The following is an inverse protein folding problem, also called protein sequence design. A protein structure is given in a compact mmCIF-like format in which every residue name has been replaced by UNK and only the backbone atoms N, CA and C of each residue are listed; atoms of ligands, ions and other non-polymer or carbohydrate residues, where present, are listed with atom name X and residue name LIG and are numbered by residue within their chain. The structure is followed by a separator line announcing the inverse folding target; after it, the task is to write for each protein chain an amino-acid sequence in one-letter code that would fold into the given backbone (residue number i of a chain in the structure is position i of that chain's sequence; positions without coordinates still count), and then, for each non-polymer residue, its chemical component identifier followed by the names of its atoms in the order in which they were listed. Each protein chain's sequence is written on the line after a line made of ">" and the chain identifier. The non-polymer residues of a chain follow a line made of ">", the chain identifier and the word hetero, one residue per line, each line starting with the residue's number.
data_IF_626459915777
#
_entry.id   IF_626459915777
#
_cell.length_a   1.000
_cell.length_b   1.000
_cell.length_c   1.000
_cell.angle_alpha   90.00
_cell.angle_beta   90.00
_cell.angle_gamma   90.00
#
_symmetry.space_group_name_H-M   'P 1'
#
loop_
_entity.id
_entity.type
_entity.pdbx_description
1 polymer ?
#
# COMPACT_ATOMS: atom_id res chain seq x y z
N UNK A 1 10.67 13.88 2.91
CA UNK A 1 11.10 12.64 3.95
C UNK A 1 10.73 11.86 3.41
N UNK A 2 11.67 10.96 2.20
CA UNK A 2 11.57 9.69 2.24
C UNK A 2 11.22 8.92 2.96
N UNK A 3 10.00 8.66 3.64
CA UNK A 3 9.67 6.96 4.27
C UNK A 3 9.43 6.02 3.45
N UNK A 4 10.69 5.36 2.81
CA UNK A 4 10.64 4.57 2.24
C UNK A 4 9.63 3.14 3.08
N UNK A 5 8.38 2.84 2.63
CA UNK A 5 7.55 1.80 2.71
C UNK A 5 7.76 0.80 1.36
N UNK A 6 9.00 0.31 1.25
CA UNK A 6 9.21 -0.50 0.31
C UNK A 6 9.35 -2.00 1.29
N UNK A 7 8.71 -3.23 0.95
CA UNK A 7 8.90 -4.41 0.96
C UNK A 7 10.19 -4.62 -0.08
N UNK A 8 11.37 -4.56 0.27
CA UNK A 8 12.46 -5.46 -0.55
C UNK A 8 12.52 -6.81 -0.12
N UNK A 9 12.89 -7.87 -0.61
CA UNK A 9 12.98 -9.15 -0.27
C UNK A 9 14.05 -9.79 -0.47
N UNK A 10 14.87 -10.14 0.79
CA UNK A 10 15.58 -11.21 1.15
C UNK A 10 15.39 -12.76 1.04
N UNK A 11 15.86 -12.86 -0.18
CA UNK A 11 15.96 -14.57 -0.33
C UNK A 11 16.82 -15.70 0.05
N UNK A 12 16.48 -16.08 1.39
CA UNK A 12 17.46 -17.33 1.58
C UNK A 12 17.09 -18.66 0.10
N UNK A 13 18.41 -18.89 -0.30
CA UNK A 13 18.62 -19.94 -1.36
C UNK A 13 17.07 -21.27 -1.13
N UNK A 14 16.40 -21.22 -2.49
CA UNK A 14 15.28 -22.06 -3.11
C UNK A 14 14.00 -21.69 -2.68
N UNK A 15 13.42 -21.53 -3.78
CA UNK A 15 11.72 -21.32 -4.51
C UNK A 15 11.56 -20.28 -4.92
N UNK A 16 11.18 -20.16 -6.06
CA UNK A 16 10.14 -18.98 -6.48
C UNK A 16 10.44 -18.09 -6.74
N UNK A 17 10.43 -17.99 -8.51
CA UNK A 17 10.90 -16.85 -9.41
C UNK A 17 9.52 -15.85 -9.41
N UNK A 18 9.65 -14.47 -8.78
CA UNK A 18 8.20 -14.03 -8.62
C UNK A 18 8.86 -13.26 -6.96
N UNK A 19 8.26 -11.88 -6.97
CA UNK A 19 8.15 -11.58 -5.54
C UNK A 19 7.15 -12.12 -4.49
N UNK A 20 6.70 -13.40 -4.64
CA UNK A 20 5.95 -14.24 -3.55
C UNK A 20 6.21 -15.23 -3.33
N UNK A 21 6.38 -15.33 -1.69
CA UNK A 21 7.26 -16.48 -1.77
C UNK A 21 5.98 -17.53 -1.19
N UNK A 22 5.30 -18.64 -1.65
CA UNK A 22 4.28 -19.39 -1.87
C UNK A 22 4.14 -20.25 -0.98
N UNK A 23 5.25 -20.45 -0.37
CA UNK A 23 5.33 -21.35 0.95
C UNK A 23 5.98 -20.44 2.24
N UNK A 24 5.78 -19.19 2.46
CA UNK A 24 6.17 -18.10 3.40
C UNK A 24 5.46 -18.57 4.33
N UNK A 25 5.61 -19.30 5.51
CA UNK A 25 4.89 -19.10 6.78
C UNK A 25 5.02 -18.00 8.13
N UNK A 26 5.84 -16.95 7.55
CA UNK A 26 6.31 -16.16 8.70
C UNK A 26 6.68 -14.73 7.93
N UNK A 27 6.04 -13.19 8.25
CA UNK A 27 6.95 -12.29 7.65
C UNK A 27 7.96 -12.43 7.74
N UNK A 28 9.41 -12.95 8.34
CA UNK A 28 10.56 -12.58 7.98
C UNK A 28 10.89 -13.45 7.16
N UNK A 29 10.24 -15.13 6.17
CA UNK A 29 10.23 -15.41 5.20
C UNK A 29 9.95 -14.41 3.50
N UNK A 30 9.30 -13.23 4.02
CA UNK A 30 8.49 -12.44 3.15
C UNK A 30 9.80 -11.94 2.58
N UNK A 31 10.96 -11.15 3.54
CA UNK A 31 12.24 -10.93 2.84
C UNK A 31 12.65 -9.70 3.78
N UNK A 32 12.95 -8.65 3.15
CA UNK A 32 13.63 -7.36 3.44
C UNK A 32 12.39 -6.43 4.45
N UNK A 33 12.33 -6.55 5.84
CA UNK A 33 11.52 -5.07 6.51
C UNK A 33 12.28 -4.36 6.99
N UNK A 34 12.30 -2.85 5.97
CA UNK A 34 12.65 -2.02 6.92
C UNK A 34 11.80 -1.38 7.76
N UNK A 35 12.00 -0.86 8.89
CA UNK A 35 11.06 -0.04 9.20
C UNK A 35 11.24 1.33 9.26
N UNK A 36 10.31 2.57 9.24
CA UNK A 36 10.25 3.89 8.80
C UNK A 36 11.48 4.15 8.82
N UNK A 37 12.47 4.62 7.91
CA UNK A 37 14.07 5.18 8.17
C UNK A 37 14.47 5.92 6.66
N UNK A 38 15.06 6.69 6.98
CA UNK A 38 15.56 8.09 6.20
C UNK A 38 16.47 7.62 4.94
N UNK A 39 16.38 6.73 4.00
CA UNK A 39 16.91 6.63 3.21
C UNK A 39 17.83 7.68 2.51
N UNK A 40 17.30 9.08 2.49
CA UNK A 40 17.82 9.88 2.01
C UNK A 40 18.10 11.61 3.36
N UNK A 41 19.34 11.46 3.62
CA UNK A 41 19.25 12.51 4.08
C UNK A 41 19.96 13.97 3.80
N UNK A 42 19.37 15.26 4.03
CA UNK A 42 19.69 16.44 2.95
C UNK A 42 19.44 16.19 1.75
N UNK A 43 19.14 14.90 0.82
CA UNK A 43 19.34 15.52 -0.39
C UNK A 43 20.66 14.12 -0.79
N UNK A 44 21.02 13.41 0.35
CA UNK A 44 22.36 12.40 0.20
C UNK A 44 21.93 11.17 0.51
N UNK A 45 22.11 10.21 -0.16
CA UNK A 45 21.15 8.43 -0.06
C UNK A 45 22.45 8.18 1.23
N UNK A 46 21.67 7.16 2.22
CA UNK A 46 22.50 6.65 2.95
C UNK A 46 22.90 5.71 2.62
N UNK A 47 24.24 5.75 2.41
CA UNK A 47 25.10 4.53 1.74
C UNK A 47 25.15 3.18 2.58
N UNK A 48 25.35 3.02 4.43
CA UNK A 48 24.78 1.97 5.30
C UNK A 48 23.54 1.49 4.77
N UNK A 49 22.26 1.78 5.10
CA UNK A 49 21.13 1.37 4.72
C UNK A 49 20.82 1.27 3.42
N UNK A 50 21.49 1.78 2.04
CA UNK A 50 22.15 1.26 0.86
C UNK A 50 22.36 -0.22 0.76
N UNK A 51 23.42 -0.42 1.69
CA UNK A 51 24.26 -1.67 1.27
C UNK A 51 22.95 -3.05 2.17
N UNK A 52 22.45 -2.35 3.53
CA UNK A 52 21.49 -3.56 3.74
C UNK A 52 20.85 -3.84 2.80
N UNK A 53 19.77 -2.76 2.05
CA UNK A 53 19.14 -3.19 0.77
C UNK A 53 19.79 -3.81 -0.57
N UNK A 54 20.80 -3.77 -1.08
CA UNK A 54 21.15 -4.26 -1.91
C UNK A 54 21.91 -5.87 -1.61
N UNK A 55 21.80 -6.27 -0.08
CA UNK A 55 22.31 -7.40 0.33
C UNK A 55 21.31 -8.23 0.46
N UNK A 56 20.35 -7.60 0.37
CA UNK A 56 18.90 -8.78 0.72
C UNK A 56 18.31 -8.75 -0.73
N UNK A 57 18.74 -7.74 -2.18
CA UNK A 57 18.33 -8.10 -3.35
C UNK A 57 18.66 -8.51 -3.85
N UNK A 58 17.72 -9.87 -5.00
CA UNK A 58 18.60 -10.29 -5.97
C UNK A 58 18.83 -9.81 -7.07
N UNK A 59 18.33 -8.60 -7.62
CA UNK A 59 18.09 -7.32 -8.74
C UNK A 59 18.57 -6.57 -8.27
N UNK A 60 19.69 -5.87 -7.22
CA UNK A 60 19.77 -4.60 -6.80
C UNK A 60 19.93 -3.71 -7.76
N UNK A 61 20.25 -3.71 -8.60
CA UNK A 61 21.28 -2.43 -9.44
C UNK A 61 19.31 -1.81 -10.43
N UNK A 62 18.46 -2.84 -10.63
CA UNK A 62 17.07 -2.37 -11.41
C UNK A 62 16.64 -1.57 -10.14
N UNK A 63 16.14 -2.22 -8.97
CA UNK A 63 15.65 -2.03 -7.73
C UNK A 63 16.30 -0.57 -7.18
N UNK A 64 17.07 -0.05 -7.10
CA UNK A 64 18.05 1.20 -7.08
C UNK A 64 17.84 2.07 -8.21
N UNK A 65 17.32 1.98 -9.31
CA UNK A 65 17.18 2.68 -10.55
C UNK A 65 15.86 3.33 -9.53
N UNK A 66 14.94 2.38 -9.30
CA UNK A 66 13.33 2.34 -8.76
C UNK A 66 13.14 3.80 -8.07
N UNK A 67 14.35 3.15 -7.08
CA UNK A 67 14.60 3.88 -5.79
C UNK A 67 14.76 5.67 -6.10
N UNK A 68 16.16 5.68 -7.15
CA UNK A 68 16.48 6.80 -7.42
C UNK A 68 15.78 7.98 -8.44
N UNK A 69 14.67 6.82 -9.17
CA UNK A 69 13.92 7.75 -10.07
C UNK A 69 12.43 8.25 -9.03
N UNK A 70 12.17 7.56 -8.13
CA UNK A 70 11.39 8.03 -6.94
C UNK A 70 11.81 9.31 -6.32
N UNK A 71 13.07 9.22 -6.08
CA UNK A 71 13.70 10.37 -5.21
C UNK A 71 13.62 11.35 -6.11
N UNK A 72 14.13 11.21 -7.61
CA UNK A 72 13.76 12.07 -8.52
C UNK A 72 12.78 12.81 -8.55
N UNK A 73 11.40 11.78 -8.92
CA UNK A 73 10.32 12.21 -8.44
C UNK A 73 9.75 13.11 -7.81
N UNK A 74 9.94 12.47 -6.32
CA UNK A 74 9.56 13.30 -5.25
C UNK A 74 10.07 15.23 -5.14
N UNK A 75 11.52 15.48 -5.60
CA UNK A 75 12.40 16.43 -5.91
C UNK A 75 11.54 17.49 -6.81
N UNK A 76 11.45 16.99 -8.27
CA UNK A 76 10.17 17.61 -9.11
C UNK A 76 8.86 17.73 -8.26
N UNK A 77 8.38 17.08 -7.75
CA UNK A 77 7.04 17.43 -6.70
C UNK A 77 7.10 18.67 -6.12
N UNK A 78 8.18 18.67 -5.04
CA UNK A 78 8.59 19.70 -4.34
C UNK A 78 9.17 21.08 -4.70
N UNK A 79 9.81 21.14 -5.78
CA UNK A 79 9.80 22.26 -6.61
C UNK A 79 8.64 22.73 -7.42
N UNK A 80 7.55 22.28 -8.03
CA UNK A 80 6.48 22.17 -8.46
C UNK A 80 5.40 22.64 -7.28
N UNK A 81 5.17 21.85 -5.91
CA UNK A 81 4.69 22.47 -4.74
C UNK A 81 5.13 23.68 -4.26
N UNK A 82 6.06 24.19 -4.25
CA UNK A 82 7.21 25.28 -4.08
C UNK A 82 6.58 26.60 -4.68
N UNK A 83 6.68 26.19 -6.00
CA UNK A 83 6.16 26.98 -7.62
C UNK A 83 4.73 27.63 -6.78
N UNK A 84 3.67 26.82 -6.61
CA UNK A 84 2.16 26.97 -6.58
C UNK A 84 1.96 27.88 -4.98
N UNK A 85 3.06 27.62 -4.09
CA UNK A 85 3.00 28.25 -3.02
C UNK A 85 3.08 29.91 -3.00
N UNK A 86 4.57 29.69 -3.62
CA UNK A 86 4.89 30.96 -3.84
C UNK A 86 3.99 31.97 -5.11
N UNK A 87 3.43 31.54 -5.96
CA UNK A 87 2.36 32.04 -6.76
C UNK A 87 1.15 32.48 -5.65
N UNK A 88 0.86 31.42 -4.75
CA UNK A 88 -0.48 31.70 -4.36
C UNK A 88 -0.92 32.04 -2.92
N UNK A 89 0.09 31.39 -2.37
CA UNK A 89 0.30 31.89 -0.58
C UNK A 89 -0.09 30.52 -0.08
N UNK A 90 0.26 30.59 0.92
CA UNK A 90 0.34 29.23 1.77
C UNK A 90 -1.32 29.24 2.33
N UNK A 91 -1.68 30.14 2.38
CA UNK A 91 -3.79 29.66 2.94
C UNK A 91 -4.22 29.55 1.76
N UNK A 92 -4.02 30.25 0.98
CA UNK A 92 -4.76 29.89 -0.22
C UNK A 92 -4.59 28.53 -1.03
N UNK A 93 -3.37 28.16 -0.79
CA UNK A 93 -2.77 26.54 -0.99
C UNK A 93 -4.21 25.39 -0.42
N UNK A 94 -3.51 25.91 1.41
CA UNK A 94 -4.25 25.10 2.21
C UNK A 94 -5.72 24.94 2.44
N UNK A 95 -6.20 26.03 1.80
CA UNK A 95 -8.29 26.17 1.72
C UNK A 95 -8.16 25.78 0.45
N UNK A 96 -7.72 25.28 -0.88
CA UNK A 96 -7.91 24.93 -2.21
C UNK A 96 -8.17 22.96 -1.76
N UNK A 97 -6.85 22.29 -0.96
CA UNK A 97 -6.63 21.34 -0.43
C UNK A 97 -7.90 20.82 0.00
N UNK A 98 -8.48 21.26 1.27
CA UNK A 98 -9.48 21.30 1.93
C UNK A 98 -10.99 21.29 1.17
N UNK A 99 -11.07 22.48 0.29
CA UNK A 99 -11.92 22.08 -0.87
C UNK A 99 -12.34 20.93 -1.85
N UNK A 100 -10.85 20.71 -2.42
CA UNK A 100 -10.48 19.52 -2.99
C UNK A 100 -11.10 18.17 -2.13
N UNK A 101 -10.74 17.93 -1.10
CA UNK A 101 -11.05 17.25 -0.11
C UNK A 101 -12.63 17.08 -0.02
N UNK A 102 -13.65 18.04 0.33
CA UNK A 102 -15.12 18.57 0.56
C UNK A 102 -15.63 17.78 -0.87
N UNK A 103 -15.28 18.48 -2.12
CA UNK A 103 -15.55 18.29 -3.36
C UNK A 103 -15.38 16.57 -3.46
N UNK A 104 -14.71 15.76 -3.37
CA UNK A 104 -14.17 14.71 -3.79
C UNK A 104 -15.38 13.68 -2.52
N UNK A 105 -15.33 14.48 -1.47
CA UNK A 105 -16.24 13.36 -0.45
C UNK A 105 -17.25 13.88 -0.92
N UNK A 106 -18.58 15.28 -1.53
CA UNK A 106 -19.21 15.22 -2.10
C UNK A 106 -19.92 14.73 -3.30
N UNK A 107 -18.31 14.31 -4.20
CA UNK A 107 -18.92 13.69 -5.46
C UNK A 107 -19.32 12.03 -4.88
N UNK A 108 -18.21 11.35 -4.00
CA UNK A 108 -18.63 10.20 -4.02
C UNK A 108 -19.82 10.16 -3.22
N UNK A 109 -20.71 11.06 -2.33
CA UNK A 109 -22.11 11.01 -1.81
C UNK A 109 -23.16 10.72 -2.93
N UNK A 110 -22.83 11.24 -4.10
CA UNK A 110 -23.61 11.60 -4.58
C UNK A 110 -23.37 10.30 -5.92
N UNK A 111 -22.58 9.44 -6.06
CA UNK A 111 -22.13 7.92 -6.52
C UNK A 111 -23.00 7.05 -5.83
N UNK A 112 -22.44 7.48 -4.43
CA UNK A 112 -23.73 5.81 -3.04
C UNK A 112 -24.97 6.08 -3.31
N UNK A 113 -25.59 7.70 -3.29
CA UNK A 113 -26.90 7.64 -3.54
C UNK A 113 -27.72 7.21 -4.76
N UNK A 114 -26.44 6.55 -5.93
CA UNK A 114 -27.16 5.69 -7.19
C UNK A 114 -27.35 4.36 -6.94
N UNK A 115 -26.62 3.91 -5.53
CA UNK A 115 -26.78 2.41 -5.30
C UNK A 115 -28.39 2.12 -4.37
N UNK A 116 -29.17 0.54 -4.30
CA UNK A 116 -30.01 0.90 -4.25
C UNK A 116 -29.87 0.42 -2.46
N UNK A 117 -30.72 1.03 -1.56
CA UNK A 117 -30.22 0.93 -0.02
C UNK A 117 -30.69 -0.75 0.47
N UNK A 118 -30.33 -1.08 1.47
CA UNK A 118 -30.05 -2.31 1.85
C UNK A 118 -28.58 -2.67 1.79
N UNK A 119 -28.64 -4.28 2.24
CA UNK A 119 -27.58 -5.07 2.41
C UNK A 119 -27.34 -5.83 0.95
N UNK A 120 -26.14 -5.94 0.65
CA UNK A 120 -25.67 -6.69 -0.62
C UNK A 120 -24.56 -7.59 -0.42
N UNK A 121 -24.66 -8.49 -0.64
CA UNK A 121 -23.51 -9.96 -0.60
C UNK A 121 -22.35 -10.35 -1.27
N UNK A 122 -21.11 -10.61 -1.57
CA UNK A 122 -20.47 -11.23 -1.99
C UNK A 122 -19.53 -11.94 -1.74
N UNK A 123 -19.18 -12.88 -2.09
CA UNK A 123 -17.78 -13.76 -1.39
C UNK A 123 -17.43 -14.37 -2.65
N UNK A 124 -15.65 -14.05 -2.13
CA UNK A 124 -14.47 -14.42 -3.11
C UNK A 124 -14.14 -15.63 -2.57
N UNK A 125 -13.18 -16.62 -3.64
CA UNK A 125 -12.80 -17.48 -2.50
C UNK A 125 -11.36 -17.87 -2.94
N UNK A 126 -10.19 -17.94 -2.23
CA UNK A 126 -8.73 -18.24 -2.84
C UNK A 126 -8.47 -19.80 -2.42
N UNK A 127 -8.45 -20.56 -3.39
CA UNK A 127 -7.78 -21.98 -3.34
C UNK A 127 -7.53 -22.60 -2.81
N UNK A 128 -6.16 -21.86 -1.97
CA UNK A 128 -5.38 -22.46 -0.60
C UNK A 128 -4.56 -21.36 -0.78
N UNK A 129 -3.63 -21.38 0.55
CA UNK A 129 -2.87 -20.18 0.94
C UNK A 129 -1.54 -20.45 0.84
N UNK A 130 -1.44 -22.09 -0.04
CA UNK A 130 0.31 -22.91 -0.37
C UNK A 130 0.79 -23.22 0.37
N UNK A 131 0.12 -23.03 1.66
CA UNK A 131 0.81 -24.13 2.91
C UNK A 131 -0.02 -25.30 3.07
N UNK A 132 -1.36 -24.58 3.80
CA UNK A 132 -2.55 -25.58 4.16
C UNK A 132 -3.46 -25.66 2.38
N UNK A 133 -3.88 -26.99 1.92
CA UNK A 133 -4.55 -27.04 0.61
C UNK A 133 -5.93 -27.01 0.81
N UNK A 134 -6.60 -26.14 1.16
CA UNK A 134 -8.02 -25.70 1.91
C UNK A 134 -8.45 -24.09 1.67
N UNK A 135 -9.28 -24.24 0.80
CA UNK A 135 -10.32 -23.11 0.51
C UNK A 135 -10.25 -22.12 1.27
N UNK A 136 -9.70 -20.70 1.23
CA UNK A 136 -10.09 -19.50 1.56
C UNK A 136 -11.07 -18.22 1.18
N UNK A 137 -11.86 -18.43 2.26
CA UNK A 137 -13.47 -17.08 1.89
C UNK A 137 -13.11 -15.49 2.25
N UNK A 138 -13.40 -14.13 1.24
CA UNK A 138 -13.51 -13.45 1.62
C UNK A 138 -14.84 -12.96 1.58
N UNK A 139 -15.95 -13.06 2.55
CA UNK A 139 -17.08 -12.68 2.33
C UNK A 139 -16.87 -10.82 2.89
N UNK A 140 -18.07 -10.38 2.06
CA UNK A 140 -18.25 -9.41 1.98
C UNK A 140 -19.45 -9.00 1.98
N UNK A 141 -20.22 -8.25 3.24
CA UNK A 141 -21.31 -7.61 3.02
C UNK A 141 -21.51 -5.73 2.81
N UNK A 142 -21.71 -5.56 2.35
CA UNK A 142 -21.73 -4.05 1.64
C UNK A 142 -23.42 -3.28 1.63
N UNK A 143 -23.55 -2.08 2.46
CA UNK A 143 -24.73 -1.86 3.60
C UNK A 143 -24.63 -0.37 2.79
N UNK A 144 -26.11 -0.11 2.15
CA UNK A 144 -26.24 1.23 1.74
C UNK A 144 -27.25 1.57 3.42
N UNK A 145 -26.77 2.80 3.65
CA UNK A 145 -27.44 2.92 5.24
C UNK A 145 -27.09 3.97 5.48
N UNK A 146 -28.30 5.81 5.51
CA UNK A 146 -28.00 6.75 5.90
C UNK A 146 -26.92 7.92 5.16
N UNK A 147 -27.21 7.57 3.88
CA UNK A 147 -26.03 7.89 2.90
C UNK A 147 -24.65 7.34 3.04
N UNK A 148 -24.40 6.70 3.48
CA UNK A 148 -22.93 6.13 4.04
C UNK A 148 -23.49 4.48 3.11
N UNK A 149 -22.04 3.89 2.73
CA UNK A 149 -21.60 2.81 2.17
C UNK A 149 -20.87 2.25 3.31
N UNK A 150 -21.19 1.38 4.11
CA UNK A 150 -20.88 0.06 4.78
C UNK A 150 -20.29 -1.04 4.34
N UNK A 151 -18.57 -1.52 4.80
CA UNK A 151 -18.08 -2.73 4.15
C UNK A 151 -18.10 -3.32 5.19
N UNK A 152 -18.37 -4.57 5.42
CA UNK A 152 -18.46 -5.45 6.48
C UNK A 152 -17.69 -7.00 5.98
N UNK A 153 -16.42 -7.03 6.46
CA UNK A 153 -16.03 -8.33 6.30
C UNK A 153 -16.33 -9.56 7.14
N UNK A 154 -17.03 -9.16 8.28
CA UNK A 154 -17.43 -10.63 9.31
C UNK A 154 -17.35 -11.76 8.38
N UNK A 155 -16.86 -13.09 8.97
CA UNK A 155 -17.26 -13.97 8.35
C UNK A 155 -16.28 -14.72 7.52
N UNK A 156 -15.54 -13.61 7.04
CA UNK A 156 -14.44 -14.27 6.41
C UNK A 156 -13.25 -15.18 6.68
N UNK A 157 -12.24 -15.89 6.26
CA UNK A 157 -10.99 -17.13 6.89
C UNK A 157 -10.93 -15.76 7.69
N UNK A 158 -10.42 -17.19 9.00
CA UNK A 158 -9.59 -16.27 9.88
C UNK A 158 -7.99 -16.12 9.20
N UNK A 159 -7.52 -15.26 9.99
CA UNK A 159 -5.57 -15.27 9.51
C UNK A 159 -5.37 -17.13 9.01
N UNK A 160 -3.92 -17.04 7.92
CA UNK A 160 -3.74 -18.32 7.59
C UNK A 160 -2.43 -18.27 7.65
N UNK A 161 -2.29 -19.35 8.04
CA UNK A 161 -0.67 -19.97 7.61
C UNK A 161 0.43 -19.44 6.34
N UNK A 162 -0.02 -19.34 5.11
CA UNK A 162 0.63 -19.01 4.27
C UNK A 162 0.87 -17.71 4.15
N UNK A 163 1.41 -16.78 3.04
CA UNK A 163 0.81 -15.34 2.52
C UNK A 163 -0.02 -14.83 2.55
N UNK A 164 -1.09 -15.58 1.89
CA UNK A 164 -2.31 -14.97 1.77
C UNK A 164 -3.66 -14.18 3.22
N UNK A 165 -2.33 -13.80 3.71
CA UNK A 165 -3.07 -12.67 4.83
C UNK A 165 -2.91 -11.26 4.50
N UNK A 166 -3.45 -10.30 4.75
CA UNK A 166 -3.60 -8.66 4.24
C UNK A 166 -4.00 -8.10 6.08
N UNK A 167 -3.21 -7.38 5.66
CA UNK A 167 -3.20 -5.78 6.81
C UNK A 167 -4.13 -5.06 6.94
N UNK A 168 -4.66 -4.36 7.38
CA UNK A 168 -5.94 -3.52 7.67
C UNK A 168 -5.74 -2.58 6.53
N UNK A 169 -4.64 -1.63 6.60
CA UNK A 169 -4.13 -0.35 5.93
C UNK A 169 -3.84 -1.06 4.46
N UNK A 170 -3.50 -2.43 3.97
CA UNK A 170 -4.12 -2.68 3.10
C UNK A 170 -5.11 -3.03 2.27
N UNK A 171 -6.14 -3.71 3.02
CA UNK A 171 -7.50 -3.67 3.03
C UNK A 171 -8.12 -2.55 2.66
N UNK A 172 -7.99 -1.47 3.21
CA UNK A 172 -8.66 -0.02 3.33
C UNK A 172 -8.14 1.05 1.92
N UNK A 173 -6.62 0.27 1.25
CA UNK A 173 -6.36 1.74 -0.08
C UNK A 173 -6.89 1.46 -1.34
#
# INVERSE_FOLDING_TARGET
>A
MLVVEHRALAQHRRRGAGGFSASATSVEQEGLRLPPVKLFKRGQMDREIYQIICSNIRVADQRIADIKAQAAALSVGKARRTEVRDSYGDDTVRAAIAELRTRAASQMRTFIATIPEGAHRAVAYIDSDGVVNETLEIRLCGQRAGGNLVFDFAGSSPPCAGPMNSVEATTLS
#
